data_IF_345791362222
#
_entry.id   IF_345791362222
#
_cell.length_a   1.000
_cell.length_b   1.000
_cell.length_c   1.000
_cell.angle_alpha   90.00
_cell.angle_beta   90.00
_cell.angle_gamma   90.00
#
_symmetry.space_group_name_H-M   'P 1'
#
loop_
_entity.id
_entity.type
_entity.pdbx_description
1 polymer ?
#
# COMPACT_ATOMS: atom_id res chain seq x y z
N UNK A 1 -17.17 -23.07 18.40
CA UNK A 1 -16.17 -24.08 17.61
C UNK A 1 -15.59 -23.21 16.44
N UNK A 2 -16.76 -22.64 15.74
CA UNK A 2 -15.78 -21.33 14.44
C UNK A 2 -15.26 -20.29 14.59
N UNK A 3 -15.21 -20.00 15.61
CA UNK A 3 -14.18 -18.82 16.06
C UNK A 3 -12.98 -18.84 16.76
N UNK A 4 -12.96 -20.60 17.17
CA UNK A 4 -11.39 -20.93 17.50
C UNK A 4 -10.86 -21.17 16.33
N UNK A 5 -11.21 -21.85 15.44
CA UNK A 5 -10.64 -22.53 14.45
C UNK A 5 -9.83 -21.51 13.34
N UNK A 6 -10.94 -20.28 13.47
CA UNK A 6 -10.68 -18.91 12.79
C UNK A 6 -9.08 -18.18 13.26
N UNK A 7 -9.23 -18.24 14.93
CA UNK A 7 -7.72 -17.87 15.19
C UNK A 7 -7.06 -18.40 15.19
N UNK A 8 -6.88 -20.00 15.47
CA UNK A 8 -5.94 -20.99 15.00
C UNK A 8 -5.46 -20.67 13.40
N UNK A 9 -6.33 -20.77 12.76
CA UNK A 9 -5.46 -20.26 11.59
C UNK A 9 -4.69 -19.38 11.21
N UNK A 10 -5.19 -17.70 11.61
CA UNK A 10 -4.37 -16.55 11.93
C UNK A 10 -3.37 -16.98 12.23
N UNK A 11 -3.11 -17.49 13.69
CA UNK A 11 -2.03 -17.30 14.79
C UNK A 11 -1.37 -18.73 13.96
N UNK A 12 -1.21 -19.88 12.89
CA UNK A 12 -0.52 -20.35 12.32
C UNK A 12 -0.18 -19.67 10.96
N UNK A 13 -0.77 -18.64 10.18
CA UNK A 13 0.36 -18.13 9.08
C UNK A 13 1.37 -16.87 9.73
N UNK A 14 0.65 -16.72 10.85
CA UNK A 14 2.17 -15.71 11.64
C UNK A 14 3.02 -16.85 12.16
N UNK A 15 3.43 -17.84 12.42
CA UNK A 15 4.38 -18.99 13.01
C UNK A 15 5.46 -19.20 11.09
N UNK A 16 4.64 -19.16 10.12
CA UNK A 16 5.22 -19.34 9.43
C UNK A 16 6.11 -18.50 8.62
N UNK A 17 5.55 -17.18 8.94
CA UNK A 17 6.43 -16.05 8.34
C UNK A 17 7.46 -15.51 8.72
N UNK A 18 8.23 -15.98 9.76
CA UNK A 18 9.38 -16.49 10.36
C UNK A 18 10.83 -16.36 9.67
N UNK A 19 10.48 -17.05 7.98
CA UNK A 19 11.93 -17.81 7.85
C UNK A 19 12.21 -17.38 6.40
N UNK A 20 11.26 -16.16 6.16
CA UNK A 20 11.12 -15.81 4.66
C UNK A 20 12.53 -14.07 4.63
N UNK A 21 13.36 -13.88 4.46
CA UNK A 21 14.24 -12.46 4.64
C UNK A 21 13.12 -11.33 2.96
N UNK A 22 11.85 -11.74 2.67
CA UNK A 22 10.86 -11.24 2.15
C UNK A 22 9.87 -10.60 3.24
N UNK A 23 9.92 -9.39 3.17
CA UNK A 23 9.02 -8.54 4.12
C UNK A 23 7.43 -8.50 3.61
N UNK A 24 6.88 -9.85 3.40
CA UNK A 24 5.34 -10.05 3.21
C UNK A 24 4.70 -10.25 4.76
N UNK A 25 3.51 -9.95 4.73
CA UNK A 25 2.58 -9.97 5.46
C UNK A 25 1.37 -9.91 5.47
N UNK A 26 0.61 -10.00 5.86
CA UNK A 26 -1.32 -10.54 6.03
C UNK A 26 -1.71 -9.69 7.20
N UNK A 27 -2.36 -8.25 6.81
CA UNK A 27 -3.12 -7.37 7.76
C UNK A 27 -4.82 -7.86 7.45
N UNK A 28 -4.92 -7.69 8.68
CA UNK A 28 -6.58 -7.95 8.68
C UNK A 28 -7.53 -6.19 9.51
N UNK A 29 -7.97 -5.53 8.65
CA UNK A 29 -8.57 -4.16 9.32
C UNK A 29 -9.91 -4.62 9.66
N UNK A 30 -10.31 -3.77 10.51
CA UNK A 30 -11.94 -3.45 10.45
C UNK A 30 -12.39 -1.82 10.15
N UNK A 31 -13.18 -1.48 9.34
CA UNK A 31 -13.08 0.38 9.05
C UNK A 31 -14.50 0.71 9.91
N UNK A 32 -14.44 1.50 10.79
CA UNK A 32 -15.54 2.03 11.60
C UNK A 32 -16.33 2.80 11.11
N UNK A 33 -16.12 3.49 9.74
CA UNK A 33 -16.49 4.49 8.91
C UNK A 33 -18.09 4.31 9.09
N UNK A 34 -18.89 5.28 9.15
CA UNK A 34 -20.19 5.16 9.74
C UNK A 34 -20.94 4.39 8.30
N UNK A 35 -19.91 4.35 7.31
CA UNK A 35 -21.12 4.48 5.68
C UNK A 35 -19.80 2.95 5.24
N UNK A 36 -19.07 2.54 6.01
CA UNK A 36 -17.79 1.56 5.68
C UNK A 36 -18.13 0.14 6.17
N UNK A 37 -17.96 -0.13 7.11
CA UNK A 37 -18.03 -0.89 8.91
C UNK A 37 -18.04 -2.59 8.10
N UNK A 38 -16.83 -2.61 7.46
CA UNK A 38 -16.35 -3.49 6.91
C UNK A 38 -15.71 -4.36 7.61
N UNK A 39 -15.23 -5.74 7.04
CA UNK A 39 -13.70 -6.19 7.26
C UNK A 39 -12.44 -5.68 5.64
N UNK A 40 -11.70 -5.57 5.68
CA UNK A 40 -10.26 -6.01 4.47
C UNK A 40 -9.30 -6.40 5.08
N UNK A 41 -8.93 -7.27 4.18
CA UNK A 41 -7.61 -7.96 4.57
C UNK A 41 -6.61 -7.34 3.54
N UNK A 42 -5.86 -6.96 4.03
CA UNK A 42 -3.89 -6.71 3.19
C UNK A 42 -3.16 -7.56 3.06
N UNK A 43 -2.91 -8.04 2.10
CA UNK A 43 -1.30 -8.90 1.53
C UNK A 43 -0.53 -7.83 1.12
N UNK A 44 0.63 -7.42 1.75
CA UNK A 44 1.78 -6.50 1.63
C UNK A 44 3.04 -7.40 1.21
N UNK A 45 3.61 -6.55 0.48
CA UNK A 45 5.29 -6.97 0.30
C UNK A 45 5.85 -6.09 0.06
N UNK A 46 7.17 -5.80 0.37
CA UNK A 46 8.52 -5.01 -0.13
C UNK A 46 9.93 -5.90 -0.17
N UNK A 47 10.55 -5.84 -1.02
CA UNK A 47 11.82 -6.33 -1.35
C UNK A 47 12.65 -5.88 -1.78
N UNK A 48 13.63 -5.76 -1.42
CA UNK A 48 14.90 -4.71 -1.97
C UNK A 48 15.82 -5.67 -2.79
N UNK A 49 16.56 -5.47 -3.45
CA UNK A 49 17.48 -5.79 -4.63
C UNK A 49 18.38 -5.07 -4.98
N UNK A 50 20.12 -5.61 -5.10
CA UNK A 50 21.01 -4.32 -5.86
C UNK A 50 20.01 -3.06 -6.29
N UNK A 51 19.17 -3.06 -7.25
CA UNK A 51 18.57 -2.41 -7.85
C UNK A 51 17.79 -1.27 -7.48
N UNK A 52 17.34 -1.55 -6.03
CA UNK A 52 16.46 -0.80 -5.31
C UNK A 52 15.49 -1.57 -4.57
N UNK A 53 13.95 -1.34 -4.55
CA UNK A 53 13.07 -2.13 -4.41
C UNK A 53 11.78 -1.96 -4.85
N UNK A 54 10.97 -3.45 -4.55
CA UNK A 54 9.93 -3.58 -5.07
C UNK A 54 8.90 -3.44 -3.78
N UNK A 55 7.74 -2.62 -3.71
CA UNK A 55 6.55 -2.72 -2.86
C UNK A 55 5.15 -2.95 -3.42
N UNK A 56 4.59 -3.86 -3.18
CA UNK A 56 3.23 -4.12 -3.46
C UNK A 56 2.02 -4.36 -2.43
N UNK A 57 0.90 -4.22 -2.48
CA UNK A 57 -0.31 -4.71 -1.65
C UNK A 57 -1.58 -5.04 -2.43
N UNK A 58 -2.59 -6.06 -1.82
CA UNK A 58 -3.31 -6.02 -2.91
C UNK A 58 -4.54 -5.88 -1.32
N UNK A 59 -5.36 -5.37 -1.18
CA UNK A 59 -6.60 -5.40 -0.64
C UNK A 59 -7.80 -5.93 -0.85
N UNK A 60 -8.54 -6.82 0.15
CA UNK A 60 -9.80 -7.41 -0.32
C UNK A 60 -10.82 -6.71 0.76
N UNK A 61 -12.09 -6.48 0.29
CA UNK A 61 -12.86 -5.67 1.41
C UNK A 61 -14.39 -6.85 0.82
N UNK A 62 -14.35 -7.20 2.41
CA UNK A 62 -15.96 -8.02 3.03
C UNK A 62 -17.46 -7.73 3.29
N UNK A 63 -17.72 -6.74 2.49
CA UNK A 63 -18.95 -6.15 2.39
C UNK A 63 -20.00 -5.87 1.31
N UNK A 64 -19.45 -6.91 0.31
CA UNK A 64 -20.68 -6.93 -1.02
C UNK A 64 -21.84 -7.45 -0.92
N UNK A 65 -23.00 -7.70 -1.04
CA UNK A 65 -23.98 -7.61 -1.24
C UNK A 65 -24.40 -7.85 -2.76
N UNK A 66 -25.38 -8.94 -3.14
CA UNK A 66 -25.96 -9.22 -4.08
C UNK A 66 -27.15 -8.32 -4.80
N UNK A 67 -27.68 -8.70 -5.64
CA UNK A 67 -28.94 -7.80 -6.06
C UNK A 67 -29.89 -8.30 -5.48
N UNK A 68 -30.40 -9.17 -4.14
CA UNK A 68 -30.84 -9.62 -3.60
C UNK A 68 -30.67 -9.04 -2.03
N UNK A 69 -29.74 -8.35 -1.72
CA UNK A 69 -29.23 -7.80 -0.75
C UNK A 69 -28.87 -8.56 0.21
N UNK A 70 -28.09 -10.14 -0.12
CA UNK A 70 -27.30 -10.81 0.17
C UNK A 70 -25.71 -10.75 0.14
N UNK A 71 -25.07 -11.02 1.26
CA UNK A 71 -23.62 -10.71 1.77
C UNK A 71 -23.32 -11.56 0.69
N UNK A 72 -22.48 -11.42 -0.11
CA UNK A 72 -21.21 -11.71 -0.37
C UNK A 72 -19.90 -11.55 -0.69
N UNK A 73 -19.43 -12.30 -0.45
CA UNK A 73 -17.47 -11.65 -0.22
C UNK A 73 -16.53 -12.36 -1.24
N UNK A 74 -15.67 -11.92 -1.92
CA UNK A 74 -15.28 -10.50 -1.06
C UNK A 74 -16.43 -9.74 -2.51
N UNK A 75 -16.36 -8.42 -2.03
CA UNK A 75 -16.72 -6.96 -2.95
C UNK A 75 -16.58 -6.37 -3.40
N UNK A 76 -14.57 -6.12 -3.03
CA UNK A 76 -13.76 -5.49 -4.27
C UNK A 76 -12.88 -5.88 -3.62
N UNK A 77 -11.68 -5.51 -4.70
CA UNK A 77 -10.15 -5.34 -4.14
C UNK A 77 -9.30 -4.79 -5.00
N UNK A 78 -8.40 -3.56 -4.23
CA UNK A 78 -7.76 -2.90 -5.40
C UNK A 78 -6.18 -3.34 -4.82
N UNK A 79 -5.33 -2.99 -5.66
CA UNK A 79 -4.05 -3.37 -5.45
C UNK A 79 -3.12 -2.12 -5.95
N UNK A 80 -1.92 -2.08 -5.38
CA UNK A 80 -0.71 -1.29 -6.60
C UNK A 80 0.59 -2.46 -6.54
N UNK A 81 1.39 -1.92 -7.13
CA UNK A 81 3.03 -2.67 -7.02
C UNK A 81 3.23 -1.30 -8.30
N UNK A 82 4.51 -1.07 -6.90
CA UNK A 82 5.97 -0.29 -7.21
C UNK A 82 7.00 -0.37 -7.63
N UNK A 83 7.68 -0.29 -8.23
CA UNK A 83 9.43 -0.31 -8.36
C UNK A 83 9.93 0.59 -8.40
N UNK A 84 11.05 0.65 -7.55
CA UNK A 84 11.86 2.12 -7.16
C UNK A 84 13.15 1.34 -7.95
N UNK A 85 13.78 2.13 -9.23
CA UNK A 85 15.07 1.90 -9.18
C UNK A 85 16.20 2.66 -9.26
N UNK A 86 16.69 2.44 -8.26
CA UNK A 86 18.30 3.29 -7.59
C UNK A 86 19.53 3.03 -8.53
N UNK A 87 20.13 4.34 -9.25
CA UNK A 87 20.77 4.21 -10.26
C UNK A 87 22.11 5.10 -9.75
N UNK A 88 21.72 5.66 -8.42
CA UNK A 88 22.65 6.94 -7.69
C UNK A 88 23.43 6.74 -6.64
N UNK A 89 23.13 5.25 -5.99
CA UNK A 89 23.51 4.47 -5.20
C UNK A 89 24.76 5.01 -4.03
N UNK A 90 25.66 5.10 -5.25
CA UNK A 90 27.19 5.35 -4.72
C UNK A 90 27.27 6.87 -5.01
N UNK A 91 26.89 7.44 -5.35
CA UNK A 91 26.59 9.19 -5.36
C UNK A 91 26.32 9.70 -4.20
N UNK A 92 26.18 11.89 -3.85
CA UNK A 92 25.72 11.90 -3.03
C UNK A 92 23.77 12.00 -3.48
N UNK A 93 23.73 11.61 -4.29
CA UNK A 93 22.27 11.41 -4.93
C UNK A 93 21.62 10.19 -4.22
N UNK A 94 22.05 9.25 -3.52
CA UNK A 94 21.93 7.70 -3.08
C UNK A 94 20.63 7.90 -2.46
N UNK A 95 19.99 8.56 -2.58
CA UNK A 95 18.57 8.20 -2.04
C UNK A 95 17.61 8.64 -3.23
N UNK A 96 18.06 8.90 -3.96
CA UNK A 96 17.07 9.25 -5.51
C UNK A 96 17.08 8.00 -5.99
N UNK A 97 15.56 7.99 -6.50
CA UNK A 97 15.12 6.30 -7.39
C UNK A 97 14.39 7.15 -8.23
N UNK A 98 14.79 6.19 -9.51
CA UNK A 98 13.16 6.18 -10.41
C UNK A 98 12.10 5.24 -9.99
N UNK A 99 10.70 5.80 -9.49
CA UNK A 99 9.53 4.78 -9.63
C UNK A 99 8.46 4.98 -11.04
N UNK A 100 8.16 3.36 -10.80
CA UNK A 100 7.16 3.24 -11.89
C UNK A 100 6.13 2.39 -10.92
N UNK A 101 4.94 2.35 -11.34
CA UNK A 101 4.25 2.15 -10.20
C UNK A 101 2.73 1.79 -11.23
N UNK A 102 1.87 0.71 -10.77
CA UNK A 102 0.82 0.46 -11.60
C UNK A 102 -0.41 0.37 -10.59
N UNK A 103 -1.68 0.65 -10.66
CA UNK A 103 -2.94 0.74 -9.72
C UNK A 103 -3.82 0.40 -10.09
N UNK A 104 -4.75 -0.76 -9.38
CA UNK A 104 -6.19 -0.89 -9.89
C UNK A 104 -6.74 -2.25 -9.62
N UNK A 105 -8.03 -2.40 -9.58
CA UNK A 105 -8.78 -3.15 -9.09
C UNK A 105 -10.29 -3.47 -9.56
N UNK A 106 -11.19 -4.14 -9.10
CA UNK A 106 -12.33 -4.98 -9.16
C UNK A 106 -12.89 -4.54 -8.25
N UNK A 107 -14.76 -4.21 -8.13
CA UNK A 107 -15.88 -4.21 -7.67
C UNK A 107 -16.99 -4.81 -7.92
N UNK A 108 -17.72 -5.31 -7.37
CA UNK A 108 -18.74 -5.25 -7.79
C UNK A 108 -19.89 -4.76 -8.27
N UNK A 109 -20.20 -4.74 -9.58
CA UNK A 109 -20.87 -3.06 -10.19
C UNK A 109 -20.51 -2.37 -10.25
N UNK A 110 -18.95 -2.15 -10.20
CA UNK A 110 -18.63 -0.86 -10.66
C UNK A 110 -16.93 -1.38 -10.62
N UNK A 111 -16.08 -0.30 -12.36
CA UNK A 111 -15.35 -0.29 -11.93
C UNK A 111 -14.09 0.48 -11.35
N UNK A 112 -13.25 -0.27 -11.08
CA UNK A 112 -11.75 0.50 -10.33
C UNK A 112 -10.95 1.26 -11.72
N UNK A 113 -10.88 2.14 -11.57
CA UNK A 113 -9.83 2.82 -12.89
C UNK A 113 -8.54 3.05 -12.27
N UNK A 114 -7.90 2.13 -13.31
CA UNK A 114 -6.65 1.90 -13.56
C UNK A 114 -5.28 2.85 -13.51
N UNK A 115 -4.90 3.37 -13.04
CA UNK A 115 -3.47 3.88 -13.37
C UNK A 115 -2.47 3.42 -13.36
N UNK A 116 -1.58 4.65 -14.07
CA UNK A 116 0.08 4.44 -14.42
C UNK A 116 0.61 5.60 -13.55
N UNK A 117 1.85 5.34 -12.68
CA UNK A 117 2.38 5.80 -12.38
C UNK A 117 3.68 5.80 -12.86
N UNK A 118 4.52 6.72 -12.64
CA UNK A 118 5.88 7.23 -13.18
C UNK A 118 6.38 8.47 -12.72
N UNK A 119 7.69 8.73 -11.63
CA UNK A 119 8.40 9.98 -11.25
C UNK A 119 9.63 9.36 -10.99
N UNK A 120 9.74 10.00 -9.74
CA UNK A 120 10.75 10.24 -8.22
C UNK A 120 10.30 9.86 -7.25
N UNK A 121 11.11 9.12 -6.58
CA UNK A 121 11.42 8.86 -5.23
C UNK A 121 12.54 8.97 -4.18
N UNK A 122 12.49 10.03 -3.20
CA UNK A 122 13.49 10.41 -2.64
C UNK A 122 13.55 9.83 -1.24
N UNK A 123 14.38 9.27 -1.26
CA UNK A 123 14.43 8.09 0.54
C UNK A 123 15.50 9.27 1.41
N UNK A 124 14.75 9.34 2.76
CA UNK A 124 15.49 10.54 3.68
C UNK A 124 15.76 9.12 4.77
N UNK A 125 16.83 8.95 5.77
CA UNK A 125 16.58 8.26 7.05
C UNK A 125 17.77 8.40 7.96
N UNK A 126 17.71 8.54 8.79
CA UNK A 126 18.76 8.59 9.80
C UNK A 126 19.75 7.19 9.61
N UNK A 127 20.77 7.33 10.65
CA UNK A 127 21.89 6.50 10.61
C UNK A 127 21.49 5.23 10.61
N UNK A 128 20.82 4.85 11.29
CA UNK A 128 20.12 3.64 12.19
C UNK A 128 19.12 3.00 11.66
N UNK A 129 18.61 3.70 10.65
CA UNK A 129 17.18 3.33 9.84
C UNK A 129 15.89 3.15 10.64
N UNK A 130 16.09 3.57 11.60
CA UNK A 130 14.90 3.89 12.76
C UNK A 130 13.89 5.08 12.59
N UNK A 131 14.52 5.54 11.37
CA UNK A 131 13.54 7.17 10.61
C UNK A 131 13.82 6.77 9.46
N UNK A 132 12.82 7.12 9.30
CA UNK A 132 12.69 6.48 7.34
C UNK A 132 11.55 7.92 6.92
N UNK A 133 11.84 8.51 5.78
CA UNK A 133 10.69 9.45 5.05
C UNK A 133 11.16 9.39 3.53
N UNK A 134 10.27 9.17 2.89
CA UNK A 134 9.84 9.19 1.56
C UNK A 134 9.02 10.35 1.13
N UNK A 135 9.53 11.13 -0.02
CA UNK A 135 8.82 12.27 -0.59
C UNK A 135 8.86 11.65 -2.30
N UNK A 136 7.68 11.76 -2.90
CA UNK A 136 7.33 11.21 -4.02
C UNK A 136 7.05 11.82 -4.82
N UNK A 137 7.18 12.07 -6.21
CA UNK A 137 6.40 13.00 -7.01
C UNK A 137 6.65 12.49 -8.35
N UNK A 138 5.34 12.07 -8.33
CA UNK A 138 4.90 10.57 -9.83
C UNK A 138 3.63 11.57 -11.17
N UNK A 139 4.13 11.55 -12.03
CA UNK A 139 2.96 11.65 -13.03
C UNK A 139 1.99 10.42 -13.24
N UNK A 140 0.75 11.10 -12.55
CA UNK A 140 0.02 9.55 -12.52
C UNK A 140 -1.26 10.06 -13.74
N UNK A 141 -1.04 8.91 -14.67
CA UNK A 141 -2.33 8.52 -15.59
C UNK A 141 -3.30 7.52 -15.43
N UNK A 142 -4.58 8.11 -15.36
CA UNK A 142 -5.97 7.40 -15.01
C UNK A 142 -5.96 7.25 -15.99
N UNK A 143 -6.48 5.65 -16.35
CA UNK A 143 -7.31 5.31 -17.51
C UNK A 143 -8.74 5.86 -17.84
N UNK A 144 -9.18 6.28 -18.98
CA UNK A 144 -10.16 7.19 -18.95
C UNK A 144 -10.41 7.87 -17.98
N UNK A 145 -9.92 8.82 -17.35
CA UNK A 145 -9.98 10.02 -17.28
C UNK A 145 -9.11 11.49 -17.66
N UNK A 146 -9.69 12.36 -17.82
CA UNK A 146 -9.26 13.48 -18.33
C UNK A 146 -8.48 14.32 -16.77
N UNK A 147 -7.13 14.34 -16.96
CA UNK A 147 -6.54 15.30 -15.75
C UNK A 147 -6.06 16.33 -16.33
N UNK A 148 -6.24 17.78 -15.60
CA UNK A 148 -5.65 18.84 -15.65
C UNK A 148 -4.44 18.68 -15.49
N UNK A 149 -3.68 18.30 -14.08
CA UNK A 149 -2.99 18.21 -13.02
C UNK A 149 -2.45 16.53 -13.16
N UNK A 150 -2.23 15.95 -14.00
CA UNK A 150 -1.96 14.31 -14.32
C UNK A 150 -0.34 14.52 -12.98
N UNK A 151 -0.61 15.26 -12.29
CA UNK A 151 0.34 14.75 -10.83
C UNK A 151 0.25 14.18 -9.49
N UNK A 152 0.85 13.43 -8.75
CA UNK A 152 0.81 12.47 -7.45
C UNK A 152 2.15 12.60 -6.52
N UNK A 153 1.96 13.36 -5.19
CA UNK A 153 2.73 13.91 -4.84
C UNK A 153 2.42 12.56 -3.37
N UNK A 154 3.45 11.95 -3.16
CA UNK A 154 3.09 10.90 -1.83
C UNK A 154 3.99 11.47 -1.05
N UNK A 155 4.16 11.05 0.29
CA UNK A 155 4.40 10.89 1.04
C UNK A 155 4.85 9.52 2.43
N UNK A 156 5.82 8.99 2.57
CA UNK A 156 5.40 8.26 3.44
C UNK A 156 6.54 8.03 4.42
N UNK A 157 6.30 7.49 5.73
CA UNK A 157 7.13 7.76 7.08
C UNK A 157 6.82 6.47 8.09
N UNK A 158 8.00 6.46 8.79
CA UNK A 158 8.44 5.03 9.53
C UNK A 158 9.08 5.72 10.51
N UNK A 159 8.87 5.80 11.88
CA UNK A 159 9.21 6.22 13.12
C UNK A 159 9.37 5.17 14.04
N UNK A 160 10.46 4.65 14.35
CA UNK A 160 10.92 3.34 16.06
C UNK A 160 10.79 4.22 16.65
N UNK A 161 10.08 3.71 18.18
CA UNK A 161 10.67 4.27 19.35
C UNK A 161 10.36 5.56 19.96
N UNK A 162 8.92 6.51 19.41
CA UNK A 162 8.66 7.68 19.10
C UNK A 162 8.80 8.06 20.44
N UNK A 163 9.20 9.14 20.79
CA UNK A 163 9.28 9.82 21.91
C UNK A 163 10.15 8.81 23.16
N UNK A 164 10.94 8.38 22.91
CA UNK A 164 11.68 7.26 23.48
C UNK A 164 10.96 5.95 23.95
N UNK A 165 10.12 6.12 23.35
CA UNK A 165 9.17 4.75 24.10
C UNK A 165 9.79 3.44 23.50
N UNK A 166 10.26 2.37 23.73
CA UNK A 166 10.52 1.29 23.04
C UNK A 166 9.39 0.34 21.93
N UNK A 167 9.66 0.20 21.24
CA UNK A 167 8.52 -0.45 20.67
C UNK A 167 7.56 0.35 19.60
N UNK A 168 6.95 1.59 20.31
CA UNK A 168 6.44 2.81 20.03
C UNK A 168 6.62 2.87 18.60
N UNK A 169 5.69 2.56 17.47
CA UNK A 169 6.15 3.06 16.14
C UNK A 169 4.96 3.54 15.60
N UNK A 170 5.29 4.69 14.50
CA UNK A 170 4.74 5.68 13.98
C UNK A 170 4.85 5.72 12.52
N UNK A 171 4.08 4.85 11.61
CA UNK A 171 3.90 5.02 10.14
C UNK A 171 2.31 5.03 9.28
N UNK A 172 3.35 5.62 8.29
CA UNK A 172 1.98 6.01 7.41
C UNK A 172 2.82 6.29 5.83
N UNK A 173 1.95 6.84 5.34
CA UNK A 173 1.43 7.81 3.96
C UNK A 173 0.81 8.27 3.83
N UNK A 174 0.48 9.17 2.90
CA UNK A 174 -0.18 10.21 2.26
C UNK A 174 -0.28 10.40 1.05
N UNK A 175 -1.33 10.67 -0.02
CA UNK A 175 -1.29 10.65 -1.19
C UNK A 175 -1.70 11.92 -1.56
N UNK A 176 -1.67 12.82 -2.49
CA UNK A 176 -2.02 14.17 -2.70
C UNK A 176 -2.04 13.97 -4.66
N UNK A 177 -3.39 14.03 -5.03
CA UNK A 177 -3.72 14.26 -6.19
C UNK A 177 -4.33 14.82 -6.91
N UNK A 178 -4.64 15.94 -8.21
CA UNK A 178 -5.73 16.39 -8.42
C UNK A 178 -6.25 15.33 -9.32
N UNK A 179 -7.73 15.30 -9.29
CA UNK A 179 -8.57 14.68 -10.00
C UNK A 179 -9.78 15.67 -10.26
N UNK A 180 -10.32 15.57 -11.62
CA UNK A 180 -11.47 16.13 -11.76
C UNK A 180 -12.31 15.63 -11.80
N UNK A 181 -13.59 16.00 -11.40
CA UNK A 181 -15.20 15.24 -11.28
C UNK A 181 -15.41 14.51 -12.49
N UNK A 182 -15.65 13.44 -12.48
CA UNK A 182 -16.39 12.51 -12.95
C UNK A 182 -17.81 13.23 -13.56
N UNK A 183 -18.25 13.75 -14.33
CA UNK A 183 -19.53 14.18 -15.12
C UNK A 183 -20.32 12.95 -14.95
#
# INVERSE_FOLDING_TARGET
MKKIFLMAVTSAALLFAQGAKAQTNLQIFYDFGSDRQHVTTTLEGFYNDNWGNTFFFIDYDYNGKDVNNKNVSPSSTYFEIARCLNFWQASKLGGLSLQVEYNGGLGLGYGVNHAFLGGFDYFLHSADFNNTFNIKVLYKKILGATQQVPLQFTLVWGFQDLFGVQGLRFSGFADFWWQDHYL
#
